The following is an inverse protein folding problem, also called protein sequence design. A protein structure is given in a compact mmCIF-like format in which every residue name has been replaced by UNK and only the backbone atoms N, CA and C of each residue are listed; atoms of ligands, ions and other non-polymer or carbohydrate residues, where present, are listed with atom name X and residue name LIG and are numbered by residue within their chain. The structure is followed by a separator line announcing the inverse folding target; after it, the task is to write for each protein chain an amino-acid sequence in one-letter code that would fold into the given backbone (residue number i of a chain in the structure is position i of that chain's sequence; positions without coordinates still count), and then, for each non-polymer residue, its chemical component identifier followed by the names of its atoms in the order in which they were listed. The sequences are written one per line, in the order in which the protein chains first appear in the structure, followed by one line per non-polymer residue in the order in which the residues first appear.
data_IF_926816691883
#
_entry.id   IF_926816691883
#
_cell.length_a   1.000
_cell.length_b   1.000
_cell.length_c   1.000
_cell.angle_alpha   90.00
_cell.angle_beta   90.00
_cell.angle_gamma   90.00
#
_symmetry.space_group_name_H-M   'P 1'
#
loop_
_entity.id
_entity.type
_entity.pdbx_description
1 polymer ?
#
# COMPACT_ATOMS: atom_id res chain seq x y z
N UNK A 1 20.31 26.89 -13.36
CA UNK A 1 18.85 27.34 -12.34
C UNK A 1 18.11 28.56 -13.34
N UNK A 2 17.47 28.21 -14.21
CA UNK A 2 17.29 29.50 -14.84
C UNK A 2 15.83 29.07 -14.63
N UNK A 3 14.47 30.00 -14.12
CA UNK A 3 13.10 28.88 -14.20
C UNK A 3 12.53 29.12 -12.84
N UNK A 4 12.99 30.15 -11.64
CA UNK A 4 12.14 30.53 -10.50
C UNK A 4 11.24 31.32 -10.96
N UNK A 5 10.59 30.98 -10.63
CA UNK A 5 8.85 31.68 -11.26
C UNK A 5 9.03 33.23 -10.34
N UNK A 6 9.19 34.11 -10.92
CA UNK A 6 9.30 35.71 -10.44
C UNK A 6 7.64 35.79 -10.15
N UNK A 7 7.42 36.06 -9.02
CA UNK A 7 6.17 36.68 -8.76
C UNK A 7 4.97 37.35 -9.95
N UNK A 8 5.80 37.81 -11.00
CA UNK A 8 5.00 38.81 -11.92
C UNK A 8 4.35 37.83 -13.04
N UNK A 9 5.26 36.45 -13.09
CA UNK A 9 4.77 35.45 -14.01
C UNK A 9 3.86 34.50 -13.42
N UNK A 10 3.49 35.10 -12.37
CA UNK A 10 2.23 34.11 -12.12
C UNK A 10 0.83 34.49 -12.40
N UNK A 11 0.21 33.48 -13.06
CA UNK A 11 -1.26 32.99 -13.21
C UNK A 11 -2.24 33.51 -12.07
N UNK A 12 -3.64 33.84 -11.77
CA UNK A 12 -4.55 34.52 -10.95
C UNK A 12 -4.68 33.87 -9.22
N UNK A 13 -4.97 32.07 -10.14
CA UNK A 13 -4.80 31.06 -8.94
C UNK A 13 -3.35 31.05 -8.43
N UNK A 14 -2.25 30.77 -9.03
CA UNK A 14 -0.94 30.98 -8.42
C UNK A 14 -0.52 32.15 -7.84
N UNK A 15 -0.79 33.19 -8.04
CA UNK A 15 -1.25 34.54 -7.32
C UNK A 15 -1.97 33.87 -5.92
N UNK A 16 -3.30 33.27 -5.63
CA UNK A 16 -4.24 32.89 -4.74
C UNK A 16 -2.88 31.90 -3.65
N UNK A 17 -2.49 31.03 -4.51
CA UNK A 17 -1.93 30.22 -3.91
C UNK A 17 -0.41 30.81 -2.85
N UNK A 18 0.22 31.59 -3.86
CA UNK A 18 1.13 32.52 -3.35
C UNK A 18 0.71 32.72 -2.07
N UNK A 19 0.10 33.48 -2.34
CA UNK A 19 -0.48 34.76 -1.30
C UNK A 19 -1.65 33.85 0.24
N UNK A 20 -1.33 32.83 0.03
CA UNK A 20 -2.18 31.41 1.00
C UNK A 20 -0.80 31.17 1.29
N UNK A 21 0.44 30.86 0.96
CA UNK A 21 1.39 29.91 1.81
C UNK A 21 1.70 30.33 2.70
N UNK A 22 2.28 31.43 3.27
CA UNK A 22 2.45 31.49 4.65
C UNK A 22 1.84 31.41 6.41
N UNK A 23 0.18 31.87 5.72
CA UNK A 23 -0.48 31.90 6.34
C UNK A 23 -0.82 30.22 6.55
N UNK A 24 -0.61 29.41 5.66
CA UNK A 24 -0.80 27.68 5.19
C UNK A 24 -1.97 27.69 5.15
N UNK A 25 -2.92 28.92 4.32
CA UNK A 25 -4.49 28.74 4.10
C UNK A 25 -4.20 27.41 3.01
N UNK A 26 -5.93 27.63 3.28
CA UNK A 26 -6.29 26.74 2.05
C UNK A 26 -6.82 27.19 0.93
N UNK A 27 -6.56 26.94 -0.69
CA UNK A 27 -7.27 27.32 -1.87
C UNK A 27 -7.91 26.21 -2.06
N UNK A 28 -9.31 26.50 -2.37
CA UNK A 28 -10.12 25.46 -2.94
C UNK A 28 -11.23 25.98 -4.40
N UNK A 29 -10.50 25.12 -5.21
CA UNK A 29 -10.70 25.55 -6.54
C UNK A 29 -11.63 24.52 -7.16
N UNK A 30 -12.74 23.82 -6.14
CA UNK A 30 -13.73 22.53 -6.86
C UNK A 30 -14.96 23.47 -7.28
N UNK A 31 -14.92 24.68 -7.47
CA UNK A 31 -16.41 25.33 -7.74
C UNK A 31 -15.99 25.91 -9.10
N UNK A 32 -15.52 25.60 -9.84
CA UNK A 32 -14.80 25.90 -11.30
C UNK A 32 -15.56 24.61 -12.18
N UNK A 33 -15.74 24.92 -13.49
CA UNK A 33 -15.98 23.94 -13.85
C UNK A 33 -15.23 23.34 -14.59
N UNK A 34 -14.15 24.05 -15.29
CA UNK A 34 -13.05 23.32 -15.37
C UNK A 34 -11.77 23.46 -14.57
N UNK A 35 -10.75 22.67 -14.06
CA UNK A 35 -10.33 23.07 -12.89
C UNK A 35 -8.88 23.96 -13.57
N UNK A 36 -8.67 25.22 -12.47
CA UNK A 36 -7.64 25.88 -12.89
C UNK A 36 -6.47 25.39 -12.78
N UNK A 37 -5.53 25.73 -13.95
CA UNK A 37 -4.12 25.04 -13.85
C UNK A 37 -3.43 25.95 -12.92
N UNK A 38 -2.37 25.13 -12.55
CA UNK A 38 -1.33 25.91 -11.23
C UNK A 38 0.36 24.84 -11.83
N UNK A 39 1.18 25.95 -11.85
CA UNK A 39 2.50 24.93 -12.62
C UNK A 39 2.81 24.35 -11.12
N UNK A 40 3.37 23.29 -11.45
CA UNK A 40 3.97 22.09 -10.80
C UNK A 40 5.53 22.72 -9.85
N UNK A 41 6.05 24.18 -10.64
CA UNK A 41 7.46 24.25 -10.51
C UNK A 41 7.41 25.62 -9.44
N UNK A 42 5.90 26.06 -9.55
CA UNK A 42 5.42 27.31 -8.76
C UNK A 42 5.50 26.50 -7.67
N UNK A 43 5.00 25.70 -7.13
CA UNK A 43 4.40 24.41 -5.89
C UNK A 43 5.86 24.16 -5.65
N UNK A 44 6.51 23.98 -6.41
CA UNK A 44 8.22 23.48 -5.86
C UNK A 44 8.81 24.56 -5.33
N UNK A 45 8.90 26.00 -5.82
CA UNK A 45 9.20 27.05 -5.59
C UNK A 45 8.96 27.52 -4.04
N UNK A 46 7.54 27.40 -3.95
CA UNK A 46 7.17 27.71 -2.62
C UNK A 46 7.74 26.66 -1.28
N UNK A 47 7.83 25.41 -1.58
CA UNK A 47 8.07 24.32 -0.83
C UNK A 47 9.58 24.67 -0.37
N UNK A 48 10.46 25.32 -1.97
CA UNK A 48 11.56 25.51 -1.21
C UNK A 48 12.03 26.24 -1.24
N UNK A 49 11.38 27.55 -0.30
CA UNK A 49 12.01 28.51 0.14
C UNK A 49 11.38 30.08 -0.67
N UNK A 50 10.61 30.07 -1.43
CA UNK A 50 10.73 31.38 -2.55
C UNK A 50 9.67 32.11 -2.12
N UNK A 51 8.96 32.43 -0.76
CA UNK A 51 8.44 33.10 0.00
C UNK A 51 8.84 32.75 1.32
N UNK A 52 8.67 33.85 2.56
CA UNK A 52 9.06 33.91 3.64
C UNK A 52 7.30 33.48 4.32
N UNK A 53 7.61 32.67 5.52
CA UNK A 53 6.72 32.52 6.28
C UNK A 53 5.92 33.59 7.32
N UNK A 54 4.91 33.35 7.59
CA UNK A 54 4.03 34.10 8.01
C UNK A 54 4.39 34.04 9.57
N UNK A 55 4.87 35.07 10.80
CA UNK A 55 5.13 34.78 12.00
C UNK A 55 3.44 35.02 12.84
N UNK A 56 3.37 33.34 14.05
CA UNK A 56 3.05 33.17 14.15
C UNK A 56 1.56 32.14 13.45
N UNK A 57 1.67 31.69 11.75
CA UNK A 57 1.57 31.04 11.62
C UNK A 57 2.19 29.85 11.30
N UNK A 58 1.27 28.49 10.19
CA UNK A 58 2.46 27.59 9.97
C UNK A 58 2.27 27.41 8.46
N UNK A 59 3.12 28.21 7.62
CA UNK A 59 3.71 28.35 5.89
C UNK A 59 2.86 26.35 5.74
N UNK A 60 1.91 26.38 4.32
CA UNK A 60 1.79 24.79 3.86
C UNK A 60 1.41 25.65 2.86
N UNK A 61 1.87 24.75 1.79
CA UNK A 61 0.85 24.62 0.32
C UNK A 61 -0.12 23.40 0.65
N UNK A 62 -1.66 24.28 0.42
CA UNK A 62 -2.68 23.71 0.49
C UNK A 62 -3.51 24.16 -0.68
N UNK A 63 -3.56 23.09 -1.43
CA UNK A 63 -4.63 23.21 -2.90
C UNK A 63 -5.42 21.91 -3.42
N UNK A 64 -6.59 22.39 -3.29
CA UNK A 64 -7.71 21.57 -3.64
C UNK A 64 -8.39 21.70 -5.00
N UNK A 65 -8.61 20.76 -6.04
CA UNK A 65 -9.62 21.08 -7.02
C UNK A 65 -8.82 21.85 -8.15
N UNK A 66 -7.30 21.57 -8.35
CA UNK A 66 -6.30 22.29 -9.81
C UNK A 66 -5.78 21.40 -10.29
N UNK A 67 -5.80 21.37 -11.57
CA UNK A 67 -4.54 20.98 -12.74
C UNK A 67 -3.36 21.27 -12.44
N UNK A 68 -2.17 20.43 -12.08
CA UNK A 68 -1.24 20.68 -11.66
C UNK A 68 -0.46 20.42 -12.86
N UNK A 69 -0.02 21.30 -13.67
CA UNK A 69 0.92 21.20 -15.04
C UNK A 69 2.12 21.34 -15.00
N UNK A 70 3.12 20.84 -15.93
CA UNK A 70 4.10 21.15 -15.61
C UNK A 70 4.95 19.68 -14.19
N UNK A 71 5.96 20.28 -14.11
CA UNK A 71 7.21 19.31 -13.08
C UNK A 71 6.79 19.40 -11.68
N UNK A 72 6.13 18.52 -10.71
CA UNK A 72 6.21 19.01 -9.01
C UNK A 72 7.15 17.72 -8.88
N UNK A 73 8.71 18.63 -9.04
CA UNK A 73 10.19 17.60 -8.32
C UNK A 73 10.78 18.42 -7.28
N UNK A 74 10.86 17.94 -6.03
CA UNK A 74 10.83 17.76 -4.71
C UNK A 74 12.75 17.57 -4.58
N UNK A 75 13.57 16.36 -6.22
CA UNK A 75 14.40 15.75 -5.85
C UNK A 75 15.69 16.16 -4.88
N UNK A 76 16.00 15.25 -3.95
CA UNK A 76 16.70 15.67 -2.40
C UNK A 76 16.34 16.80 -1.75
N UNK A 77 14.98 17.03 -1.97
CA UNK A 77 15.19 18.14 -0.92
C UNK A 77 14.42 18.07 0.14
N UNK A 78 14.94 19.48 1.16
CA UNK A 78 14.52 18.53 2.16
C UNK A 78 13.23 20.14 2.41
N UNK A 79 12.02 19.55 2.80
CA UNK A 79 10.65 20.24 2.41
C UNK A 79 10.20 20.47 4.59
N UNK A 80 10.13 21.57 4.87
CA UNK A 80 9.89 21.68 6.01
C UNK A 80 8.43 21.79 6.21
N UNK A 81 7.92 22.20 5.17
CA UNK A 81 5.89 22.82 4.96
C UNK A 81 5.65 21.60 4.37
N UNK A 82 4.41 21.96 5.09
CA UNK A 82 3.03 20.18 4.91
C UNK A 82 2.86 20.51 3.17
N UNK A 83 2.85 19.54 2.69
CA UNK A 83 2.17 19.37 1.34
C UNK A 83 1.02 18.67 1.34
N UNK A 84 -0.39 19.30 0.88
CA UNK A 84 -1.50 19.21 0.65
C UNK A 84 -2.26 19.20 -1.10
N UNK A 85 -2.24 18.33 -1.90
CA UNK A 85 -2.65 18.09 -3.14
C UNK A 85 -3.83 17.63 -3.55
N UNK A 86 -5.08 18.00 -3.25
CA UNK A 86 -6.04 16.51 -2.96
C UNK A 86 -7.01 17.37 -3.88
N UNK A 87 -7.21 16.24 -4.40
CA UNK A 87 -8.64 16.41 -5.35
C UNK A 87 -8.27 16.95 -6.63
N UNK A 88 -6.60 16.96 -6.73
CA UNK A 88 -6.30 17.65 -8.48
C UNK A 88 -5.89 16.56 -9.43
N UNK A 89 -5.83 16.86 -10.75
CA UNK A 89 -5.33 16.81 -11.48
C UNK A 89 -3.89 16.66 -12.19
N UNK A 90 -2.99 15.31 -12.11
CA UNK A 90 -1.69 15.87 -12.86
C UNK A 90 -1.04 15.68 -13.82
N UNK A 91 -0.45 16.72 -14.88
CA UNK A 91 -0.66 15.89 -16.11
C UNK A 91 1.06 15.22 -16.17
N UNK A 92 1.96 15.43 -15.05
CA UNK A 92 3.26 14.69 -15.22
C UNK A 92 3.34 13.80 -13.68
N UNK A 93 4.04 13.19 -13.44
CA UNK A 93 4.00 12.33 -12.34
C UNK A 93 4.73 12.92 -11.32
N UNK A 94 4.28 13.48 -10.00
CA UNK A 94 5.45 14.16 -9.26
C UNK A 94 6.72 13.04 -8.69
N UNK A 95 7.47 14.15 -8.48
CA UNK A 95 8.94 13.30 -8.09
C UNK A 95 9.32 13.94 -6.89
N UNK A 96 9.10 12.76 -5.61
CA UNK A 96 9.87 13.12 -4.68
C UNK A 96 10.89 12.31 -4.39
N UNK A 97 11.66 12.02 -5.22
CA UNK A 97 12.99 11.51 -4.97
C UNK A 97 14.13 11.43 -4.18
N UNK A 98 14.03 10.55 -2.91
CA UNK A 98 15.13 11.03 -1.74
C UNK A 98 14.64 12.27 -1.27
N UNK A 99 13.25 13.01 -1.25
CA UNK A 99 12.70 14.15 -0.89
C UNK A 99 12.70 13.96 0.90
N UNK A 100 12.80 14.60 1.65
CA UNK A 100 12.73 14.66 3.15
C UNK A 100 11.39 15.88 3.48
N UNK A 101 9.94 15.27 4.02
CA UNK A 101 8.78 15.55 3.41
C UNK A 101 8.77 15.97 5.45
N UNK A 102 7.69 16.91 5.73
CA UNK A 102 6.42 16.44 7.01
C UNK A 102 5.34 15.82 6.88
N UNK A 103 3.94 15.88 6.45
CA UNK A 103 2.83 15.45 6.04
C UNK A 103 2.77 15.64 4.53
N UNK A 104 2.21 14.60 4.11
CA UNK A 104 1.92 15.16 2.92
C UNK A 104 0.71 14.05 2.20
N UNK A 105 -0.15 14.71 1.35
CA UNK A 105 -1.27 14.15 1.04
C UNK A 105 -1.65 14.31 -0.38
N UNK A 106 -1.68 13.61 -0.96
CA UNK A 106 -2.67 13.25 -2.87
C UNK A 106 -3.79 13.14 -2.60
N UNK A 107 -4.70 13.04 -1.54
CA UNK A 107 -5.72 12.42 -1.27
C UNK A 107 -6.93 12.78 -2.53
N UNK A 108 -7.49 11.87 -3.19
CA UNK A 108 -8.54 11.99 -4.13
C UNK A 108 -7.96 12.46 -5.34
N UNK A 109 -6.33 13.13 -5.50
CA UNK A 109 -6.16 12.97 -7.21
C UNK A 109 -5.71 12.25 -7.94
N UNK A 110 -5.97 12.74 -9.15
CA UNK A 110 -5.02 11.98 -10.48
C UNK A 110 -4.01 12.22 -10.81
N UNK A 111 -2.99 11.19 -11.23
CA UNK A 111 -1.90 11.18 -11.24
C UNK A 111 -1.40 9.80 -12.25
N UNK A 112 -0.57 10.21 -13.45
CA UNK A 112 0.05 9.29 -14.22
C UNK A 112 0.96 8.24 -13.65
N UNK A 113 1.91 8.38 -12.89
CA UNK A 113 2.55 8.23 -11.71
C UNK A 113 3.05 8.87 -10.65
N UNK A 114 3.64 8.34 -9.55
CA UNK A 114 4.12 8.21 -8.26
C UNK A 114 5.62 7.66 -8.08
N UNK A 115 6.54 8.80 -8.05
CA UNK A 115 7.86 8.47 -7.47
C UNK A 115 8.07 9.20 -5.90
N UNK A 116 8.48 8.04 -5.12
CA UNK A 116 9.00 8.40 -3.44
C UNK A 116 9.66 7.52 -3.65
N UNK A 117 10.72 7.01 -4.10
CA UNK A 117 11.46 5.80 -3.52
C UNK A 117 12.80 6.76 -3.10
N UNK A 118 12.96 6.16 -1.92
CA UNK A 118 13.95 6.37 -0.69
C UNK A 118 13.24 7.77 0.07
N UNK A 119 12.03 8.58 -0.07
CA UNK A 119 11.51 9.63 0.48
C UNK A 119 11.41 9.67 1.85
N UNK A 120 11.38 10.54 2.66
CA UNK A 120 11.25 10.05 4.21
C UNK A 120 10.56 11.19 4.41
N UNK A 121 9.06 10.53 4.43
CA UNK A 121 7.95 11.61 5.57
C UNK A 121 7.99 11.39 6.85
N UNK A 122 8.05 12.49 7.39
CA UNK A 122 8.14 12.51 8.84
C UNK A 122 6.38 12.39 9.66
N UNK A 123 5.60 12.85 8.63
CA UNK A 123 4.09 12.36 9.03
C UNK A 123 3.75 11.04 8.39
N UNK A 124 2.40 11.02 7.59
CA UNK A 124 1.45 10.23 6.78
C UNK A 124 1.88 10.80 5.58
N UNK A 125 1.90 9.54 4.46
CA UNK A 125 1.73 9.75 3.26
C UNK A 125 0.45 9.32 2.81
N UNK A 126 -0.39 10.05 2.16
CA UNK A 126 -1.81 9.65 1.65
C UNK A 126 -2.25 9.82 0.72
N UNK A 127 -2.61 8.98 -0.13
CA UNK A 127 -2.51 8.68 -1.69
C UNK A 127 -4.02 7.66 -1.53
N UNK A 128 -5.51 8.16 -0.71
CA UNK A 128 -5.77 7.58 -0.57
C UNK A 128 -7.52 8.11 -1.61
N UNK A 129 -7.98 7.43 -1.93
CA UNK A 129 -8.89 7.23 -3.13
C UNK A 129 -8.48 8.25 -4.75
N UNK A 130 -6.57 8.00 -4.75
CA UNK A 130 -5.90 8.39 -5.84
C UNK A 130 -6.29 7.32 -6.96
N UNK A 131 -6.16 8.15 -8.09
CA UNK A 131 -6.15 7.18 -9.21
C UNK A 131 -4.77 7.58 -10.07
N UNK A 132 -3.69 6.03 -9.99
CA UNK A 132 -3.00 6.26 -10.05
C UNK A 132 -2.51 5.18 -11.48
N UNK A 133 -1.98 5.96 -12.70
CA UNK A 133 -2.01 5.04 -14.00
C UNK A 133 -0.60 4.20 -14.50
N UNK A 134 0.49 4.46 -13.58
CA UNK A 134 1.71 3.93 -14.18
C UNK A 134 2.40 3.78 -12.53
N UNK A 135 1.85 3.36 -11.87
CA UNK A 135 2.16 2.51 -10.63
C UNK A 135 2.79 3.99 -9.58
N UNK A 136 3.32 3.42 -8.20
CA UNK A 136 3.70 3.84 -6.81
C UNK A 136 4.91 3.32 -6.60
N UNK A 137 6.08 3.99 -6.52
CA UNK A 137 7.04 3.57 -6.30
C UNK A 137 7.74 4.33 -5.07
N UNK A 138 7.97 3.69 -3.96
CA UNK A 138 8.10 3.59 -2.45
C UNK A 138 9.36 2.74 -2.08
N UNK A 139 10.41 2.56 -3.17
CA UNK A 139 11.24 1.69 -3.02
C UNK A 139 12.45 2.23 -1.67
N UNK A 140 12.47 1.84 -0.43
CA UNK A 140 13.38 2.35 0.69
C UNK A 140 12.86 3.24 1.17
N UNK A 141 11.64 3.71 0.90
CA UNK A 141 11.04 5.26 1.39
C UNK A 141 10.60 4.67 3.24
N UNK A 142 10.90 5.60 3.62
CA UNK A 142 10.85 5.63 5.23
C UNK A 142 9.71 6.57 5.87
N UNK A 143 8.34 6.29 6.19
CA UNK A 143 7.24 6.80 6.71
C UNK A 143 7.00 6.38 7.72
N UNK A 144 7.56 7.76 8.92
CA UNK A 144 7.18 8.00 10.44
C UNK A 144 5.92 7.77 11.02
N UNK A 145 4.25 8.22 9.84
CA UNK A 145 3.37 7.56 10.55
C UNK A 145 2.96 6.56 9.46
N UNK A 146 1.68 6.59 8.51
CA UNK A 146 1.10 5.54 7.91
C UNK A 146 1.16 6.10 6.23
N UNK A 147 0.96 4.98 5.79
CA UNK A 147 0.92 5.02 4.38
C UNK A 147 -0.52 4.14 3.79
N UNK A 148 -1.18 5.50 3.49
CA UNK A 148 -2.81 5.81 3.66
C UNK A 148 -3.09 5.12 1.72
N UNK A 149 -3.50 4.31 1.51
CA UNK A 149 -4.43 4.61 -0.16
C UNK A 149 -5.79 3.83 0.23
N UNK A 150 -6.36 4.00 1.37
CA UNK A 150 -7.82 3.66 0.87
C UNK A 150 -8.52 3.69 0.03
N UNK A 151 -9.42 2.98 -0.47
CA UNK A 151 -10.15 2.76 -1.98
C UNK A 151 -9.31 3.56 -3.04
N UNK A 152 -7.97 3.16 -3.32
CA UNK A 152 -7.43 3.68 -4.05
C UNK A 152 -7.32 2.85 -5.16
N UNK A 153 -7.41 3.28 -6.73
CA UNK A 153 -7.14 2.85 -8.00
C UNK A 153 -5.43 2.90 -8.51
N UNK A 154 -5.22 1.72 -8.78
CA UNK A 154 -3.51 1.60 -8.81
C UNK A 154 -3.59 1.13 -10.23
N UNK A 155 -3.06 1.56 -11.33
CA UNK A 155 -2.56 0.30 -12.11
C UNK A 155 -1.15 0.97 -12.89
N UNK A 156 -0.50 -0.47 -12.83
CA UNK A 156 1.22 -0.66 -12.77
C UNK A 156 1.53 -0.60 -14.56
N UNK A 157 2.87 -0.47 -14.76
CA UNK A 157 2.80 -0.55 -16.00
C UNK A 157 2.98 -2.11 -16.59
N UNK A 158 3.10 -2.24 -18.23
CA UNK A 158 2.73 -3.71 -18.34
C UNK A 158 3.93 -4.90 -17.77
N UNK A 159 5.14 -4.01 -17.59
CA UNK A 159 6.28 -5.20 -16.83
C UNK A 159 6.85 -4.63 -15.53
N UNK A 160 5.87 -3.72 -15.03
CA UNK A 160 6.20 -3.46 -13.82
C UNK A 160 5.31 -3.66 -12.38
N UNK A 161 5.12 -2.78 -11.56
CA UNK A 161 4.22 -2.91 -9.94
C UNK A 161 3.87 -1.75 -9.89
N UNK A 162 2.09 -2.43 -9.53
CA UNK A 162 1.51 -1.08 -9.50
C UNK A 162 1.85 -0.07 -8.11
N UNK A 163 2.31 -1.24 -7.59
CA UNK A 163 3.01 -0.37 -6.06
C UNK A 163 4.22 -1.20 -5.90
N UNK A 164 5.47 -0.57 -5.81
CA UNK A 164 6.65 -0.79 -5.40
C UNK A 164 7.44 -0.15 -3.80
N UNK A 165 6.86 -0.99 -3.02
CA UNK A 165 7.26 -0.36 -1.87
C UNK A 165 8.56 -1.62 -0.79
N UNK A 166 9.33 -2.04 -1.66
CA UNK A 166 10.21 -2.98 -1.09
C UNK A 166 11.30 -2.34 -0.44
N UNK A 167 11.35 -3.31 0.87
CA UNK A 167 12.56 -2.24 2.19
C UNK A 167 12.17 -1.11 1.88
N UNK A 168 10.56 -0.78 2.01
CA UNK A 168 10.05 0.72 3.03
C UNK A 168 10.29 0.29 4.46
N UNK A 169 10.61 1.02 5.16
CA UNK A 169 10.00 0.99 6.61
C UNK A 169 9.04 2.38 6.90
N UNK A 170 7.37 1.46 7.46
CA UNK A 170 6.53 2.46 7.63
C UNK A 170 6.24 1.98 9.28
N UNK A 171 6.51 3.30 10.21
CA UNK A 171 6.28 2.87 11.33
C UNK A 171 4.46 2.90 11.88
N UNK A 172 3.65 3.32 11.11
CA UNK A 172 2.13 3.07 11.69
C UNK A 172 2.00 1.91 10.42
N UNK A 173 0.57 2.40 10.08
CA UNK A 173 -0.30 1.33 9.28
C UNK A 173 -0.03 1.12 7.80
N UNK A 174 -0.52 0.58 7.27
CA UNK A 174 -0.39 0.04 5.85
C UNK A 174 -1.79 -0.05 5.56
N UNK A 175 -2.20 0.97 5.39
CA UNK A 175 -4.01 0.64 4.61
C UNK A 175 -4.52 0.93 3.34
N UNK A 176 -4.76 -0.06 2.78
CA UNK A 176 -5.52 0.36 1.27
C UNK A 176 -6.67 -1.09 1.47
N UNK A 177 -7.59 -0.69 2.14
CA UNK A 177 -8.73 -1.54 2.47
C UNK A 177 -9.84 -0.51 1.22
N UNK A 178 -10.22 -1.49 0.32
CA UNK A 178 -11.15 -1.24 -0.50
C UNK A 178 -10.41 -1.18 -1.48
N UNK A 179 -8.72 -1.09 -1.76
CA UNK A 179 -8.08 -0.40 -2.56
C UNK A 179 -8.15 -1.48 -4.15
N UNK A 180 -8.10 -0.77 -5.46
CA UNK A 180 -8.72 -1.41 -6.73
C UNK A 180 -7.24 -1.56 -7.08
N UNK A 181 -6.64 -2.71 -8.17
CA UNK A 181 -4.84 -2.85 -8.28
C UNK A 181 -5.17 -3.61 -9.12
N UNK A 182 -4.66 -2.97 -10.63
CA UNK A 182 -3.65 -3.69 -11.55
C UNK A 182 -2.63 -3.97 -11.67
N UNK A 183 -1.88 -5.20 -11.72
CA UNK A 183 -0.77 -5.22 -11.33
C UNK A 183 -0.08 -5.43 -10.04
N UNK A 184 1.34 -6.33 -9.96
CA UNK A 184 1.72 -6.62 -8.66
C UNK A 184 1.93 -5.54 -7.20
N UNK A 185 2.13 -5.87 -6.43
CA UNK A 185 1.91 -5.16 -5.14
C UNK A 185 3.07 -5.89 -5.05
N UNK A 186 4.23 -4.93 -3.96
CA UNK A 186 5.57 -5.33 -3.33
C UNK A 186 5.73 -4.67 -1.88
N UNK A 187 5.70 -5.17 -0.72
CA UNK A 187 6.39 -4.90 0.17
C UNK A 187 7.31 -5.46 1.21
N UNK A 188 8.10 -6.66 -0.07
CA UNK A 188 9.36 -7.30 0.43
C UNK A 188 10.20 -6.97 0.64
N UNK A 189 11.10 -7.31 1.81
CA UNK A 189 11.88 -6.80 2.97
C UNK A 189 11.16 -5.45 3.90
N UNK A 190 10.03 -5.49 3.57
CA UNK A 190 9.67 -4.09 4.32
C UNK A 190 9.35 -4.26 5.76
N UNK A 191 9.28 -3.53 6.71
CA UNK A 191 8.94 -3.19 7.87
C UNK A 191 7.41 -2.07 8.20
N UNK A 192 6.84 -2.76 9.22
CA UNK A 192 5.37 -2.46 9.16
C UNK A 192 5.39 -2.51 10.73
N UNK A 193 5.68 -1.09 11.56
CA UNK A 193 5.28 -0.95 12.95
C UNK A 193 3.67 -1.22 13.22
N UNK A 194 2.63 -0.64 12.65
CA UNK A 194 1.16 -1.13 12.63
C UNK A 194 0.68 -2.14 11.85
N UNK A 195 -0.41 -2.17 11.70
CA UNK A 195 -1.27 -3.27 11.21
C UNK A 195 -1.00 -2.74 9.24
N UNK A 196 -1.60 -4.10 9.27
CA UNK A 196 -1.35 -4.08 7.24
C UNK A 196 -3.11 -4.27 6.99
N UNK A 197 -3.76 -3.33 6.64
CA UNK A 197 -5.29 -3.47 6.12
C UNK A 197 -5.54 -3.42 4.74
N UNK A 198 -5.74 -4.95 4.12
CA UNK A 198 -5.98 -4.92 2.86
C UNK A 198 -7.04 -5.34 2.91
N UNK A 199 -8.31 -5.32 3.76
CA UNK A 199 -9.49 -5.72 3.90
C UNK A 199 -10.40 -5.06 2.40
N UNK A 200 -11.10 -6.09 1.52
CA UNK A 200 -11.95 -5.86 0.46
C UNK A 200 -11.45 -5.48 -0.51
N UNK A 201 -9.90 -5.72 -0.94
CA UNK A 201 -8.84 -4.93 -1.83
C UNK A 201 -8.74 -5.96 -2.78
N UNK A 202 -9.19 -5.58 -4.11
CA UNK A 202 -8.60 -6.44 -5.61
C UNK A 202 -7.55 -6.26 -6.24
N UNK A 203 -6.61 -7.49 -6.62
CA UNK A 203 -5.58 -7.68 -6.93
C UNK A 203 -6.02 -8.47 -8.05
N UNK A 204 -5.49 -7.48 -9.28
CA UNK A 204 -5.53 -8.75 -10.51
C UNK A 204 -4.15 -8.43 -11.25
N UNK A 205 -3.13 -9.62 -11.16
CA UNK A 205 -1.89 -9.66 -11.43
C UNK A 205 -1.91 -11.26 -11.91
N UNK A 206 -2.04 -11.88 -13.35
CA UNK A 206 -1.97 -13.42 -13.61
C UNK A 206 -0.37 -13.16 -14.31
N UNK A 207 0.47 -12.11 -14.07
CA UNK A 207 1.73 -12.13 -14.97
C UNK A 207 2.98 -13.27 -13.86
N UNK A 208 3.97 -13.08 -14.25
CA UNK A 208 4.64 -13.76 -13.77
C UNK A 208 5.30 -13.17 -12.54
N UNK A 209 4.82 -12.16 -12.07
CA UNK A 209 5.16 -11.71 -10.37
C UNK A 209 4.24 -11.81 -10.06
N UNK A 210 4.04 -12.41 -8.17
CA UNK A 210 3.45 -12.43 -7.44
C UNK A 210 2.69 -11.28 -7.31
N UNK A 211 0.89 -11.40 -6.88
CA UNK A 211 0.03 -10.28 -6.77
C UNK A 211 0.38 -9.67 -6.10
N UNK A 212 0.83 -10.28 -4.78
CA UNK A 212 1.00 -9.81 -3.73
C UNK A 212 2.24 -10.13 -3.16
N UNK A 213 3.44 -9.29 -3.05
CA UNK A 213 4.50 -9.74 -2.46
C UNK A 213 5.25 -9.21 -1.39
N UNK A 214 4.94 -9.91 0.05
CA UNK A 214 5.31 -9.87 1.00
C UNK A 214 6.67 -10.31 1.83
N UNK A 215 7.34 -11.17 1.06
CA UNK A 215 8.41 -11.98 1.66
C UNK A 215 9.16 -10.97 2.26
N UNK A 216 10.04 -12.00 3.16
CA UNK A 216 10.89 -10.96 4.37
C UNK A 216 10.12 -9.70 5.28
N UNK A 217 9.15 -9.68 5.32
CA UNK A 217 8.00 -8.02 5.48
C UNK A 217 7.98 -8.70 7.38
N UNK A 218 8.38 -7.74 8.24
CA UNK A 218 7.72 -7.60 9.51
C UNK A 218 6.54 -6.39 9.46
N UNK A 219 5.44 -7.36 10.05
CA UNK A 219 4.51 -6.69 10.87
C UNK A 219 4.04 -6.56 11.79
N UNK A 220 4.25 -5.53 12.99
CA UNK A 220 4.53 -5.33 14.37
C UNK A 220 2.98 -5.65 15.01
N UNK A 221 2.41 -5.65 14.08
CA UNK A 221 0.33 -5.43 14.35
C UNK A 221 -0.16 -6.68 13.75
N UNK A 222 -1.29 -6.48 13.42
CA UNK A 222 -2.11 -7.37 12.51
C UNK A 222 -1.95 -7.47 11.29
N UNK A 223 -1.99 -8.53 10.40
CA UNK A 223 -2.17 -8.44 8.86
C UNK A 223 -3.67 -8.87 8.43
N UNK A 224 -4.50 -8.13 7.60
CA UNK A 224 -6.21 -7.99 7.77
C UNK A 224 -6.23 -8.37 6.40
N UNK A 225 -6.54 -9.07 5.50
CA UNK A 225 -6.75 -9.26 3.79
C UNK A 225 -7.71 -9.87 3.67
N UNK A 226 -9.22 -9.63 4.52
CA UNK A 226 -10.09 -10.17 4.25
C UNK A 226 -11.50 -9.78 3.27
N UNK A 227 -12.50 -10.68 2.75
CA UNK A 227 -12.96 -10.38 1.69
C UNK A 227 -12.20 -9.79 0.41
N UNK A 228 -11.49 -10.41 0.23
CA UNK A 228 -10.06 -10.01 -0.41
C UNK A 228 -10.69 -11.13 -1.79
N UNK A 229 -10.26 -10.03 -3.36
CA UNK A 229 -10.36 -10.81 -4.42
C UNK A 229 -8.84 -10.95 -5.23
N UNK A 230 -8.08 -11.86 -4.91
CA UNK A 230 -6.69 -11.46 -5.77
C UNK A 230 -6.57 -12.82 -6.54
N UNK A 231 -6.02 -11.90 -8.12
CA UNK A 231 -5.47 -13.02 -9.08
C UNK A 231 -3.92 -12.99 -9.33
N UNK A 232 -3.45 -14.41 -8.80
CA UNK A 232 -1.55 -14.36 -9.07
C UNK A 232 -2.15 -14.64 -7.72
N UNK A 233 -0.30 -14.76 -7.66
CA UNK A 233 0.26 -15.36 -6.23
C UNK A 233 0.19 -14.49 -5.24
N UNK A 234 -0.28 -15.03 -3.65
CA UNK A 234 0.03 -14.35 -2.74
C UNK A 234 1.16 -14.79 -1.86
N UNK A 235 2.42 -13.71 -1.76
CA UNK A 235 3.58 -14.91 -0.88
C UNK A 235 3.90 -13.52 0.00
N UNK A 236 4.26 -14.61 0.98
CA UNK A 236 4.72 -14.08 2.45
C UNK A 236 5.66 -14.98 3.14
N UNK A 237 6.71 -15.31 2.03
CA UNK A 237 7.63 -16.13 2.91
C UNK A 237 8.91 -15.61 3.61
N UNK A 238 9.04 -16.27 4.73
CA UNK A 238 10.03 -16.00 5.79
C UNK A 238 9.17 -14.14 6.46
N UNK A 239 8.02 -14.25 6.64
CA UNK A 239 7.54 -13.18 7.15
C UNK A 239 6.97 -13.16 8.21
N UNK A 240 6.96 -12.15 9.19
CA UNK A 240 7.45 -12.49 10.85
C UNK A 240 5.71 -11.66 10.98
N UNK A 241 4.26 -12.08 11.13
CA UNK A 241 3.18 -11.31 11.70
C UNK A 241 3.11 -11.61 13.26
N UNK A 242 3.36 -10.55 14.31
CA UNK A 242 2.67 -10.95 15.47
C UNK A 242 1.65 -10.82 15.71
N UNK A 243 0.89 -10.03 15.08
CA UNK A 243 -0.41 -10.18 15.27
C UNK A 243 -1.54 -11.20 14.62
N UNK A 244 -2.69 -11.18 14.42
CA UNK A 244 -3.39 -12.28 13.59
C UNK A 244 -3.28 -12.18 12.15
N UNK A 245 -2.69 -13.05 11.04
CA UNK A 245 -2.99 -13.36 9.82
C UNK A 245 -4.24 -13.12 9.38
N UNK A 246 -5.17 -12.64 8.88
CA UNK A 246 -6.52 -13.38 8.04
C UNK A 246 -6.76 -12.62 6.52
N UNK A 247 -7.27 -14.57 6.15
CA UNK A 247 -8.02 -14.07 4.70
C UNK A 247 -9.33 -14.61 4.74
N UNK A 248 -10.02 -14.16 5.85
CA UNK A 248 -11.35 -14.73 6.04
C UNK A 248 -12.43 -13.94 5.13
N UNK A 249 -13.18 -15.05 4.18
CA UNK A 249 -13.86 -14.56 3.25
C UNK A 249 -13.38 -13.81 2.17
N UNK A 250 -12.06 -14.37 1.76
CA UNK A 250 -11.19 -14.04 0.69
C UNK A 250 -11.11 -15.21 -0.76
N UNK A 251 -10.71 -14.55 -1.74
CA UNK A 251 -11.02 -15.78 -2.71
C UNK A 251 -9.69 -15.08 -3.59
N UNK A 252 -8.90 -16.39 -3.75
CA UNK A 252 -7.60 -16.51 -3.83
C UNK A 252 -6.93 -17.23 -5.49
N UNK A 253 -6.89 -16.87 -6.62
CA UNK A 253 -6.55 -17.14 -7.40
C UNK A 253 -5.98 -17.42 -8.21
N UNK A 254 -4.46 -18.63 -8.55
CA UNK A 254 -3.84 -18.99 -9.37
C UNK A 254 -3.52 -20.20 -10.25
N UNK A 255 -4.68 -20.35 -11.22
CA UNK A 255 -4.69 -21.32 -11.75
C UNK A 255 -3.25 -21.42 -12.47
N UNK A 256 -2.67 -23.13 -12.04
CA UNK A 256 -1.18 -23.13 -12.93
C UNK A 256 0.14 -22.91 -11.69
N UNK A 257 -0.48 -21.90 -10.49
CA UNK A 257 0.34 -21.74 -9.66
C UNK A 257 0.29 -21.78 -8.20
N UNK A 258 1.14 -21.10 -7.30
CA UNK A 258 0.70 -21.61 -5.71
C UNK A 258 -0.31 -20.22 -5.44
N UNK A 259 -1.39 -20.30 -5.12
CA UNK A 259 -2.47 -19.17 -5.08
C UNK A 259 -1.98 -18.45 -3.67
N UNK A 260 -1.47 -19.55 -2.69
CA UNK A 260 -1.08 -18.84 -1.01
C UNK A 260 0.26 -19.60 -0.95
N UNK A 261 0.97 -18.94 -0.69
CA UNK A 261 2.36 -19.39 -0.15
C UNK A 261 2.83 -18.31 0.86
N UNK A 262 3.24 -19.71 1.79
CA UNK A 262 3.41 -18.79 3.56
C UNK A 262 4.34 -19.56 4.06
N UNK A 263 5.34 -20.24 3.09
CA UNK A 263 6.69 -20.80 3.74
C UNK A 263 7.44 -20.14 4.62
N UNK A 264 7.65 -20.98 5.86
CA UNK A 264 8.51 -20.07 6.77
C UNK A 264 8.70 -19.24 7.28
N UNK A 265 7.16 -18.52 7.64
CA UNK A 265 6.30 -17.63 7.95
C UNK A 265 6.36 -17.72 9.25
N UNK A 266 6.54 -16.64 10.36
CA UNK A 266 6.31 -16.77 12.12
C UNK A 266 5.06 -16.22 11.94
N UNK A 267 4.02 -16.82 12.75
CA UNK A 267 3.04 -15.82 12.85
C UNK A 267 2.37 -16.14 14.21
N UNK A 268 2.46 -15.07 15.21
CA UNK A 268 2.52 -15.33 16.65
C UNK A 268 0.74 -15.34 17.01
N UNK A 269 -0.19 -14.45 16.44
CA UNK A 269 -1.76 -14.00 16.30
C UNK A 269 -2.58 -15.36 15.95
N UNK A 270 -1.87 -15.99 14.97
CA UNK A 270 -2.39 -17.16 14.28
C UNK A 270 -3.03 -17.10 12.92
N UNK A 271 -3.17 -17.80 12.27
CA UNK A 271 -3.58 -17.95 10.71
C UNK A 271 -5.43 -18.00 10.84
N UNK A 272 -6.27 -17.00 10.32
CA UNK A 272 -7.68 -17.24 10.26
C UNK A 272 -7.91 -17.18 8.50
N UNK A 273 -8.07 -18.65 8.03
CA UNK A 273 -8.79 -19.05 7.11
C UNK A 273 -10.07 -19.35 6.98
N UNK A 274 -11.07 -18.58 7.76
CA UNK A 274 -12.80 -19.37 7.54
C UNK A 274 -13.79 -18.55 7.13
N UNK A 275 -15.14 -19.02 7.10
CA UNK A 275 -15.94 -18.07 6.55
C UNK A 275 -15.99 -17.87 5.00
N UNK A 276 -15.75 -19.43 4.02
CA UNK A 276 -15.81 -18.96 2.78
C UNK A 276 -14.56 -18.58 2.28
N UNK A 277 -13.42 -18.91 2.96
CA UNK A 277 -12.00 -18.66 2.24
C UNK A 277 -11.89 -19.48 1.20
N UNK A 278 -11.72 -19.05 -0.16
CA UNK A 278 -11.41 -19.67 -1.56
C UNK A 278 -9.48 -19.97 -1.58
N UNK A 279 -9.05 -20.66 -1.91
CA UNK A 279 -7.71 -20.68 -3.04
C UNK A 279 -7.72 -21.83 -3.91
N UNK A 280 -7.71 -21.46 -5.14
CA UNK A 280 -7.44 -22.02 -6.32
C UNK A 280 -6.16 -22.14 -6.94
N UNK A 281 -5.38 -23.14 -6.90
CA UNK A 281 -4.05 -23.09 -7.36
C UNK A 281 -3.72 -24.67 -7.45
N UNK A 282 -2.22 -24.92 -7.67
CA UNK A 282 -1.12 -26.12 -7.50
C UNK A 282 -0.78 -25.92 -6.14
N UNK A 283 -1.03 -26.54 -5.44
CA UNK A 283 -0.75 -27.41 -3.86
C UNK A 283 0.41 -27.84 -3.96
N UNK A 284 1.22 -26.77 -3.50
CA UNK A 284 3.30 -27.41 -3.62
C UNK A 284 3.50 -27.59 -2.58
N UNK A 285 2.98 -29.25 -2.44
CA UNK A 285 3.73 -30.47 -1.93
C UNK A 285 4.01 -31.39 -2.57
N UNK A 286 5.05 -31.39 -2.94
CA UNK A 286 5.75 -32.73 -3.56
C UNK A 286 5.84 -33.67 -2.49
N UNK A 287 4.77 -34.50 -2.88
CA UNK A 287 5.42 -35.77 -1.63
C UNK A 287 6.44 -36.48 -2.23
N UNK A 288 7.88 -36.72 -1.24
CA UNK A 288 8.46 -37.58 -1.22
C UNK A 288 8.45 -38.81 -2.27
N UNK A 289 8.87 -38.93 -3.12
CA UNK A 289 8.75 -40.70 -3.76
C UNK A 289 9.77 -41.52 -3.06
N UNK A 290 8.56 -41.63 -1.83
CA UNK A 290 8.92 -43.28 -1.15
C UNK A 290 9.01 -43.29 0.41
N UNK A 291 8.12 -43.23 0.86
CA UNK A 291 7.77 -43.42 2.61
C UNK A 291 6.64 -43.62 3.27
N UNK A 292 6.72 -44.99 3.76
CA UNK A 292 4.98 -45.67 3.83
C UNK A 292 3.92 -44.74 4.43
N UNK A 293 2.65 -45.71 4.38
CA UNK A 293 1.18 -45.24 4.84
C UNK A 293 1.64 -44.59 6.99
N UNK A 294 1.21 -43.29 6.59
CA UNK A 294 0.80 -43.01 7.83
C UNK A 294 0.11 -41.48 7.78
N UNK A 295 -0.82 -41.11 7.55
CA UNK A 295 -2.24 -41.25 8.97
C UNK A 295 -3.00 -40.07 9.13
N UNK A 296 -3.26 -39.23 7.84
CA UNK A 296 -4.18 -38.27 8.25
C UNK A 296 -5.71 -38.59 7.52
N UNK A 297 -6.96 -38.93 8.33
CA UNK A 297 -8.11 -39.67 7.56
C UNK A 297 -8.36 -38.34 6.91
N UNK A 298 -8.76 -38.53 5.11
CA UNK A 298 -10.20 -38.18 4.23
C UNK A 298 -11.12 -38.26 4.94
N UNK A 299 -11.80 -37.10 5.28
CA UNK A 299 -13.47 -36.81 5.51
C UNK A 299 -13.15 -35.59 4.70
N UNK A 300 -14.24 -35.91 3.47
CA UNK A 300 -14.09 -33.95 2.65
C UNK A 300 -14.42 -34.09 0.99
N UNK A 301 -15.26 -34.98 0.46
CA UNK A 301 -15.89 -35.28 -1.23
C UNK A 301 -14.51 -34.84 -2.08
N UNK A 302 -13.83 -35.72 -2.80
CA UNK A 302 -13.67 -35.48 -4.25
C UNK A 302 -14.75 -35.65 -5.10
N UNK A 303 -14.98 -34.57 -5.49
CA UNK A 303 -15.89 -34.26 -7.30
C UNK A 303 -14.84 -33.31 -7.69
N UNK A 304 -14.63 -33.87 -8.99
CA UNK A 304 -13.24 -32.93 -9.88
C UNK A 304 -13.66 -31.55 -10.31
N UNK A 305 -11.99 -30.97 -10.01
CA UNK A 305 -12.33 -29.26 -9.93
C UNK A 305 -13.16 -28.57 -8.63
N UNK A 306 -12.49 -27.85 -7.78
CA UNK A 306 -12.58 -27.02 -7.37
C UNK A 306 -12.69 -27.31 -5.39
N UNK A 307 -12.04 -27.01 -4.49
CA UNK A 307 -12.25 -27.06 -3.30
C UNK A 307 -13.78 -25.92 -2.98
N UNK A 308 -14.65 -26.89 -2.52
CA UNK A 308 -16.08 -26.11 -2.15
C UNK A 308 -16.06 -26.61 -0.32
N UNK A 309 -15.64 -26.08 0.42
CA UNK A 309 -15.59 -26.10 2.32
C UNK A 309 -17.63 -25.84 2.10
N UNK A 310 -18.06 -26.84 2.77
CA UNK A 310 -19.35 -27.07 3.23
C UNK A 310 -19.44 -26.69 4.38
N UNK A 311 -20.23 -25.36 5.14
CA UNK A 311 -20.41 -25.09 6.27
C UNK A 311 -21.45 -25.80 6.86
N UNK A 312 -21.48 -26.57 7.50
CA UNK A 312 -22.15 -27.29 8.91
C UNK A 312 -22.14 -26.66 10.00
N UNK A 313 -22.88 -25.85 10.90
CA UNK A 313 -22.67 -25.31 12.02
C UNK A 313 -23.16 -26.31 12.91
N UNK A 314 -22.30 -26.56 13.84
CA UNK A 314 -22.67 -27.19 15.16
C UNK A 314 -21.77 -25.92 16.27
N UNK A 315 -21.98 -25.97 17.15
CA UNK A 315 -21.54 -25.74 18.58
C UNK A 315 -20.43 -26.48 19.24
N UNK A 316 -19.22 -26.36 19.51
CA UNK A 316 -18.82 -26.63 20.97
C UNK A 316 -17.18 -25.98 21.46
N UNK A 317 -17.11 -25.16 22.45
CA UNK A 317 -16.34 -24.53 23.18
C UNK A 317 -14.87 -25.44 23.29
N UNK A 318 -13.25 -25.00 23.12
CA UNK A 318 -12.23 -25.57 24.03
C UNK A 318 -11.10 -24.53 23.23
N UNK A 319 -10.44 -24.44 24.00
CA UNK A 319 -8.95 -23.59 23.81
C UNK A 319 -8.10 -24.63 24.28
N UNK A 320 -6.85 -24.94 23.18
CA UNK A 320 -6.23 -26.03 23.65
C UNK A 320 -4.69 -25.39 23.75
N UNK A 321 -4.68 -24.88 24.99
CA UNK A 321 -2.74 -24.66 25.37
C UNK A 321 -2.22 -25.84 25.63
N UNK A 322 -0.89 -25.65 24.57
CA UNK A 322 0.10 -26.80 24.47
C UNK A 322 0.89 -27.10 25.83
N UNK A 323 0.80 -28.46 26.45
CA UNK A 323 1.44 -28.37 27.47
C UNK A 323 3.05 -29.29 26.86
N UNK A 324 4.25 -29.33 27.52
CA UNK A 324 5.24 -30.50 26.99
C UNK A 324 5.61 -31.74 28.19
N UNK A 325 5.94 -32.89 27.51
CA UNK A 325 6.21 -33.64 28.29
C UNK A 325 7.30 -34.70 28.07
N UNK A 326 8.18 -34.79 29.01
CA UNK A 326 9.51 -35.50 28.92
C UNK A 326 9.50 -36.97 28.52
N UNK A 327 10.05 -37.68 27.90
CA UNK A 327 9.74 -39.42 27.75
C UNK A 327 10.55 -40.04 28.95
N UNK A 328 9.71 -41.17 29.50
CA UNK A 328 10.25 -42.47 30.74
C UNK A 328 10.50 -43.37 30.02
N UNK A 329 11.63 -43.64 29.86
CA UNK A 329 11.71 -45.18 29.98
C UNK A 329 11.47 -46.19 30.31
N UNK A 330 10.90 -47.76 29.38
CA UNK A 330 9.78 -48.78 30.11
C UNK A 330 11.61 -49.65 29.89
N UNK A 331 11.91 -50.65 30.89
CA UNK A 331 12.77 -51.93 30.76
C UNK A 331 11.58 -53.44 30.82
#
# INVERSE_FOLDING_TARGET
MDGVAQPDDLNDVEKALWEAFPAGALVDLRAAGTPPEVRGEVIAALLLGAREDEVGHAAAVRLRGARITGSLRLVFAEVGHPLLLEECEFDERPDLYWARLSHTSFAGSRMPGFMGSNVRVDGHLQLSRCTITDGVRLGGAQISGGLLLFEAHLTGPADGWALYAQRAAIAGDVVMTGAQVTGPVRFGNGRIGGTVELDRIRITAPGPHPALDTDNTTADAAFYCRYAEIDGEVTMRHSRITGALSFSRSNLRNPGGTALRVSRATLEGGLYLHDGFTAEGISGWSAPASAGRSGWTRRGCATRAGWRCASTSRRSKGCLTAGVASPSTVR
#
